data_IF_640823018634
#
_entry.id   IF_640823018634
#
_cell.length_a   1.000
_cell.length_b   1.000
_cell.length_c   1.000
_cell.angle_alpha   90.00
_cell.angle_beta   90.00
_cell.angle_gamma   90.00
#
_symmetry.space_group_name_H-M   'P 1'
#
loop_
_entity.id
_entity.type
_entity.pdbx_description
1 polymer ?
#
# COMPACT_ATOMS: atom_id res chain seq x y z
N UNK A 1 -27.84 -12.40 3.70
CA UNK A 1 -28.01 -10.49 3.89
C UNK A 1 -26.71 -10.23 3.80
N UNK A 2 -26.36 -9.79 5.11
CA UNK A 2 -25.09 -9.14 5.65
C UNK A 2 -24.13 -9.79 5.31
N UNK A 3 -24.04 -11.21 5.06
CA UNK A 3 -22.69 -12.00 4.84
C UNK A 3 -22.70 -11.67 3.44
N UNK A 4 -23.68 -12.04 2.36
CA UNK A 4 -23.43 -12.11 1.45
C UNK A 4 -22.41 -10.85 0.78
N UNK A 5 -23.14 -9.44 1.26
CA UNK A 5 -22.61 -8.47 0.75
C UNK A 5 -21.23 -8.27 1.12
N UNK A 6 -20.69 -8.92 2.22
CA UNK A 6 -19.39 -8.41 2.60
C UNK A 6 -18.15 -9.26 1.42
N UNK A 7 -19.05 -10.66 1.12
CA UNK A 7 -18.78 -11.48 0.98
C UNK A 7 -18.11 -11.03 -1.30
N UNK A 8 -19.02 -9.96 -1.38
CA UNK A 8 -18.71 -9.47 -2.68
C UNK A 8 -17.54 -8.89 -3.02
N UNK A 9 -17.09 -7.76 -1.54
CA UNK A 9 -15.94 -7.35 -1.71
C UNK A 9 -14.40 -8.17 -1.11
N UNK A 10 -14.57 -9.08 -0.99
CA UNK A 10 -13.05 -9.97 -0.23
C UNK A 10 -12.16 -9.66 -1.04
N UNK A 11 -12.65 -10.00 -3.20
CA UNK A 11 -11.01 -9.88 -3.88
C UNK A 11 -10.24 -8.38 -4.09
N UNK A 12 -11.12 -7.21 -3.54
CA UNK A 12 -10.87 -6.00 -3.18
C UNK A 12 -9.98 -6.03 -2.00
N UNK A 13 -10.80 -6.49 -1.14
CA UNK A 13 -10.46 -6.13 0.75
C UNK A 13 -8.68 -6.93 -0.02
N UNK A 14 -8.81 -8.09 -0.31
CA UNK A 14 -7.32 -8.54 -0.72
C UNK A 14 -6.51 -7.79 -1.04
N UNK A 15 -6.69 -7.96 -2.18
CA UNK A 15 -5.95 -7.17 -3.35
C UNK A 15 -5.50 -5.32 -2.50
N UNK A 16 -6.09 -4.80 -1.84
CA UNK A 16 -5.92 -3.73 -1.05
C UNK A 16 -4.76 -4.36 0.14
N UNK A 17 -5.12 -5.04 0.65
CA UNK A 17 -4.40 -6.04 2.15
C UNK A 17 -3.14 -6.12 1.55
N UNK A 18 -3.35 -6.51 0.39
CA UNK A 18 -1.21 -7.24 0.35
C UNK A 18 -0.72 -6.30 -0.12
N UNK A 19 -0.87 -4.90 -1.16
CA UNK A 19 -0.41 -3.93 -1.39
C UNK A 19 0.05 -2.88 0.35
N UNK A 20 -0.90 -3.10 1.22
CA UNK A 20 -0.80 -2.77 2.34
C UNK A 20 -0.07 -2.76 3.15
N UNK A 21 0.27 -4.13 3.51
CA UNK A 21 0.87 -4.91 4.24
C UNK A 21 2.56 -5.41 3.88
N UNK A 22 2.43 -5.15 2.36
CA UNK A 22 3.49 -5.82 1.72
C UNK A 22 3.97 -7.62 1.96
N UNK A 23 2.98 -7.76 2.70
CA UNK A 23 3.13 -9.62 3.01
C UNK A 23 1.91 -10.22 2.77
N UNK A 24 2.06 -11.66 2.33
CA UNK A 24 0.71 -11.76 1.89
C UNK A 24 0.06 -12.81 2.53
N UNK A 25 0.95 -13.29 3.66
CA UNK A 25 0.15 -14.20 4.61
C UNK A 25 -0.37 -13.27 5.72
N UNK A 26 0.15 -11.97 6.20
CA UNK A 26 -0.46 -10.71 7.17
C UNK A 26 -1.58 -10.41 6.40
N UNK A 27 -1.33 -9.80 5.05
CA UNK A 27 -2.59 -9.58 4.64
C UNK A 27 -3.84 -10.60 4.49
N UNK A 28 -4.02 -11.85 4.27
CA UNK A 28 -4.83 -12.78 4.54
C UNK A 28 -5.14 -12.46 5.86
N UNK A 29 -4.56 -12.54 6.91
CA UNK A 29 -4.80 -12.46 8.50
C UNK A 29 -5.73 -11.36 8.71
N UNK A 30 -5.21 -10.15 7.98
CA UNK A 30 -6.40 -8.39 7.79
C UNK A 30 -7.21 -8.64 7.71
N UNK A 31 -7.71 -9.48 6.07
CA UNK A 31 -8.77 -9.61 5.44
C UNK A 31 -9.60 -10.07 6.52
N UNK A 32 -9.15 -11.49 7.15
CA UNK A 32 -10.10 -12.54 8.08
C UNK A 32 -10.38 -11.63 9.15
N UNK A 33 -9.51 -10.67 9.81
CA UNK A 33 -10.20 -9.96 10.85
C UNK A 33 -10.89 -8.62 10.72
N UNK A 34 -10.61 -8.43 9.37
CA UNK A 34 -11.87 -6.86 9.12
C UNK A 34 -13.13 -7.39 9.12
N UNK A 35 -13.30 -8.48 8.31
CA UNK A 35 -14.54 -9.35 8.17
C UNK A 35 -15.29 -10.06 9.41
N UNK A 36 -14.46 -9.86 10.67
CA UNK A 36 -14.73 -10.53 11.29
C UNK A 36 -15.18 -9.53 12.46
N UNK A 37 -14.49 -8.76 12.21
CA UNK A 37 -15.30 -7.24 13.01
C UNK A 37 -16.22 -6.24 12.24
N UNK A 38 -16.37 -6.70 11.16
CA UNK A 38 -17.13 -5.91 10.34
C UNK A 38 -18.78 -6.98 10.63
N UNK A 39 -18.45 -8.25 10.67
CA UNK A 39 -19.77 -8.85 11.44
C UNK A 39 -20.00 -8.40 12.70
N UNK A 40 -19.07 -8.10 13.29
CA UNK A 40 -19.67 -8.05 14.81
C UNK A 40 -20.05 -6.38 15.64
N UNK A 41 -19.86 -5.72 14.06
CA UNK A 41 -20.31 -4.09 14.08
C UNK A 41 -21.14 -3.91 12.88
N UNK A 42 -22.10 -4.97 12.42
CA UNK A 42 -22.67 -4.81 11.13
C UNK A 42 -23.74 -4.14 11.67
N UNK A 43 -24.52 -3.73 12.67
CA UNK A 43 -25.30 -2.68 13.17
C UNK A 43 -24.95 -1.62 13.22
N UNK A 44 -23.85 -1.28 13.10
CA UNK A 44 -22.94 0.27 12.91
C UNK A 44 -23.11 0.81 11.18
N UNK A 45 -22.82 0.05 10.35
CA UNK A 45 -22.85 0.53 9.40
C UNK A 45 -24.55 0.82 8.78
N UNK A 46 -24.34 2.10 8.46
CA UNK A 46 -25.66 2.72 7.57
C UNK A 46 -26.33 2.37 6.82
N UNK A 47 -27.41 1.78 6.31
CA UNK A 47 -27.67 1.28 5.08
C UNK A 47 -27.84 1.94 4.23
N UNK A 48 -27.07 2.05 2.61
CA UNK A 48 -27.69 3.08 1.81
C UNK A 48 -26.66 3.94 2.04
N UNK A 49 -25.10 3.63 2.59
CA UNK A 49 -24.00 4.43 2.56
C UNK A 49 -23.02 3.17 2.14
N UNK A 50 -22.02 3.45 1.44
CA UNK A 50 -21.03 3.14 0.96
C UNK A 50 -19.78 1.89 1.67
N UNK A 51 -20.45 0.53 1.54
CA UNK A 51 -20.08 -0.52 2.69
C UNK A 51 -18.85 -0.99 2.09
N UNK A 52 -17.79 -0.32 1.22
CA UNK A 52 -16.58 -0.72 0.94
C UNK A 52 -15.70 0.19 1.23
N UNK A 53 -15.60 1.60 1.60
CA UNK A 53 -14.95 2.89 2.64
C UNK A 53 -14.96 2.19 4.15
N UNK A 54 -16.34 1.77 4.62
CA UNK A 54 -16.62 1.45 5.92
C UNK A 54 -15.90 -0.05 6.47
N UNK A 55 -15.38 -0.73 5.58
CA UNK A 55 -14.55 -1.90 5.48
C UNK A 55 -12.87 -1.59 5.53
N UNK A 56 -12.83 -0.36 4.33
CA UNK A 56 -11.50 0.07 4.31
C UNK A 56 -11.17 0.76 5.81
N UNK A 57 -12.11 1.63 6.22
CA UNK A 57 -11.88 1.78 7.78
C UNK A 57 -11.63 1.02 8.67
N UNK A 58 -12.39 0.10 8.71
CA UNK A 58 -12.35 -1.00 9.97
C UNK A 58 -11.29 -1.84 9.65
N UNK A 59 -10.12 -2.26 8.35
CA UNK A 59 -9.02 -2.61 7.96
C UNK A 59 -7.96 -1.95 8.96
N UNK A 60 -7.79 -0.18 7.70
CA UNK A 60 -7.04 0.65 8.38
C UNK A 60 -6.73 0.52 9.44
N UNK A 61 -7.79 0.86 11.34
CA UNK A 61 -7.79 0.93 12.11
C UNK A 61 -6.61 -0.43 12.68
N UNK A 62 -7.39 -1.54 12.33
CA UNK A 62 -6.65 -3.13 12.48
C UNK A 62 -5.30 -3.19 12.51
N UNK A 63 -4.94 -2.33 11.30
CA UNK A 63 -3.72 -2.56 10.50
C UNK A 63 -3.09 -1.60 11.31
N UNK A 64 -3.24 -0.18 11.73
CA UNK A 64 -2.57 0.57 12.75
C UNK A 64 -2.33 -0.21 13.81
N UNK A 65 -3.31 -0.82 14.81
CA UNK A 65 -3.16 -1.12 15.78
C UNK A 65 -1.92 -2.61 15.65
N UNK A 66 -1.94 -3.45 14.74
CA UNK A 66 -1.30 -4.63 14.64
C UNK A 66 0.25 -3.83 14.66
N UNK A 67 0.41 -2.60 13.59
CA UNK A 67 1.94 -2.21 13.61
C UNK A 67 2.44 -1.25 15.06
N UNK A 68 1.27 -1.35 15.56
CA UNK A 68 1.73 -0.17 17.25
C UNK A 68 2.19 -1.44 18.06
N UNK A 69 1.55 -2.57 18.01
CA UNK A 69 1.53 -4.01 18.88
C UNK A 69 3.35 -4.27 18.40
N UNK A 70 2.74 -4.44 17.03
CA UNK A 70 4.49 -5.00 16.36
C UNK A 70 5.68 -4.33 17.23
N UNK A 71 5.53 -2.48 16.85
CA UNK A 71 7.03 -1.79 17.68
C UNK A 71 6.80 -2.07 19.43
N UNK A 72 5.86 -2.72 19.73
CA UNK A 72 5.59 -2.70 21.14
C UNK A 72 6.57 -3.63 21.79
N UNK A 73 6.35 -5.09 21.31
CA UNK A 73 6.98 -6.22 21.37
C UNK A 73 8.29 -6.64 20.70
N UNK A 74 8.51 -5.74 19.54
CA UNK A 74 9.67 -5.36 18.71
C UNK A 74 11.32 -4.50 19.16
N UNK A 75 11.87 -4.63 20.82
CA UNK A 75 12.46 -3.43 20.90
C UNK A 75 14.15 -4.32 20.06
N UNK A 76 13.73 -4.76 18.98
CA UNK A 76 14.79 -5.09 17.80
C UNK A 76 14.62 -4.91 16.42
N UNK A 77 15.31 -3.93 15.81
CA UNK A 77 14.87 -3.55 14.44
C UNK A 77 14.76 -4.75 13.50
N UNK A 78 13.77 -4.80 12.15
CA UNK A 78 14.03 -5.54 11.40
C UNK A 78 13.71 -4.47 10.03
N UNK A 79 14.89 -4.59 9.38
CA UNK A 79 14.38 -3.31 8.04
C UNK A 79 14.83 -4.58 6.38
N UNK A 80 14.85 -5.74 7.19
CA UNK A 80 15.44 -6.93 6.10
C UNK A 80 14.61 -8.04 5.76
N UNK A 81 13.56 -7.85 4.89
CA UNK A 81 12.57 -8.71 3.93
C UNK A 81 12.40 -7.77 2.77
N UNK A 82 13.13 -7.10 2.14
CA UNK A 82 12.67 -6.43 0.97
C UNK A 82 12.78 -7.58 -0.37
N UNK A 83 11.88 -8.38 -0.43
CA UNK A 83 11.92 -9.48 -1.30
C UNK A 83 13.06 -9.42 -2.44
N UNK A 84 13.39 -9.99 -3.02
CA UNK A 84 15.15 -10.08 -3.94
C UNK A 84 14.51 -9.80 -5.71
N UNK A 85 15.19 -9.02 -5.97
CA UNK A 85 14.91 -8.24 -7.11
C UNK A 85 14.78 -8.83 -8.25
N UNK A 86 13.71 -9.01 -9.16
CA UNK A 86 13.27 -10.09 -10.32
C UNK A 86 13.78 -9.28 -11.47
N UNK A 87 13.88 -9.98 -12.50
CA UNK A 87 14.36 -10.15 -13.39
C UNK A 87 13.48 -8.91 -14.22
N UNK A 88 14.60 -7.78 -14.48
CA UNK A 88 14.55 -6.13 -14.79
C UNK A 88 13.79 -6.22 -16.20
N UNK A 89 12.84 -5.55 -16.59
CA UNK A 89 12.03 -5.47 -17.72
C UNK A 89 11.15 -6.77 -18.47
N UNK A 90 10.59 -7.60 -17.22
CA UNK A 90 9.36 -8.00 -17.84
C UNK A 90 8.49 -7.33 -16.95
N UNK A 91 7.26 -7.80 -17.42
CA UNK A 91 5.87 -7.06 -17.12
C UNK A 91 5.53 -7.60 -15.70
N UNK A 92 5.76 -9.14 -15.22
CA UNK A 92 6.03 -9.41 -13.61
C UNK A 92 6.94 -8.63 -13.04
N UNK A 93 8.08 -8.25 -13.24
CA UNK A 93 9.10 -7.78 -12.81
C UNK A 93 9.12 -6.36 -12.31
N UNK A 94 8.31 -5.40 -13.07
CA UNK A 94 7.91 -4.31 -13.33
C UNK A 94 6.67 -4.05 -12.09
N UNK A 95 6.01 -4.84 -12.17
CA UNK A 95 5.03 -5.25 -11.00
C UNK A 95 5.36 -5.18 -10.04
N UNK A 96 6.52 -6.09 -9.50
CA UNK A 96 7.45 -6.48 -8.44
C UNK A 96 7.47 -5.71 -7.56
N UNK A 97 8.10 -4.68 -8.57
CA UNK A 97 9.63 -3.64 -7.91
C UNK A 97 8.10 -2.16 -7.80
N UNK A 98 7.38 -2.59 -8.12
CA UNK A 98 6.22 -1.14 -7.60
C UNK A 98 5.33 -2.05 -6.34
N UNK A 99 5.29 -3.19 -5.65
CA UNK A 99 4.73 -3.65 -5.09
C UNK A 99 5.77 -3.62 -3.71
N UNK A 100 7.48 -3.60 -4.11
CA UNK A 100 8.30 -3.61 -3.72
C UNK A 100 8.38 -1.79 -2.66
N UNK A 101 8.29 -1.20 -3.88
CA UNK A 101 8.80 0.56 -3.30
C UNK A 101 7.46 0.94 -2.86
N UNK A 102 6.43 0.96 -2.96
CA UNK A 102 5.32 0.88 -2.28
C UNK A 102 5.46 -0.02 -0.61
N UNK A 103 5.82 -0.79 -0.58
CA UNK A 103 6.31 -1.67 0.83
C UNK A 103 6.98 -0.80 1.56
N UNK A 104 8.34 -0.15 0.91
CA UNK A 104 9.09 0.64 1.30
C UNK A 104 8.76 1.89 1.82
N UNK A 105 7.54 2.49 1.84
CA UNK A 105 7.08 3.56 2.32
C UNK A 105 6.59 3.67 3.50
N UNK A 106 6.64 4.73 4.36
CA UNK A 106 5.76 4.98 5.43
C UNK A 106 4.50 4.44 5.82
N UNK A 107 4.17 3.40 6.76
CA UNK A 107 2.94 2.77 6.91
C UNK A 107 1.89 4.09 5.93
N UNK A 108 1.50 5.44 6.55
CA UNK A 108 0.46 6.50 6.78
C UNK A 108 0.70 7.12 5.38
N UNK A 109 1.98 7.15 4.48
CA UNK A 109 2.43 7.99 3.19
C UNK A 109 1.07 6.46 2.25
N UNK A 110 1.78 5.08 2.43
CA UNK A 110 1.30 3.80 1.52
C UNK A 110 -0.02 4.24 2.13
N UNK A 111 -0.88 3.88 2.66
CA UNK A 111 -2.00 3.94 2.57
C UNK A 111 -2.95 4.64 2.18
N UNK A 112 -1.86 6.49 2.07
CA UNK A 112 -2.73 7.20 1.16
C UNK A 112 -2.67 7.27 0.27
N UNK A 113 -1.09 6.62 -0.54
CA UNK A 113 -1.01 6.46 -1.71
C UNK A 113 -1.79 5.25 -2.72
N UNK A 114 -2.34 4.04 -1.81
CA UNK A 114 -2.96 3.19 -2.21
C UNK A 114 -4.83 3.64 -2.83
N UNK A 115 -5.08 4.00 -1.02
CA UNK A 115 -6.57 4.72 -1.27
C UNK A 115 -6.71 5.74 -2.82
N UNK A 116 -6.32 6.88 -2.59
CA UNK A 116 -5.52 7.97 -4.27
C UNK A 116 -5.93 7.35 -5.42
N UNK A 117 -4.57 7.01 -5.43
CA UNK A 117 -4.23 6.30 -6.89
C UNK A 117 -4.73 5.25 -7.13
N UNK A 118 -4.79 4.24 -6.06
CA UNK A 118 -4.99 2.89 -6.50
C UNK A 118 -6.29 2.67 -6.94
N UNK A 119 -7.02 2.92 -5.47
CA UNK A 119 -8.75 3.02 -5.30
C UNK A 119 -9.31 3.83 -5.92
N UNK A 120 -8.95 5.31 -6.17
CA UNK A 120 -9.30 6.23 -7.20
C UNK A 120 -10.41 6.85 -6.16
N UNK A 121 -10.13 7.21 -4.87
CA UNK A 121 -10.80 7.69 -3.42
C UNK A 121 -10.23 8.88 -4.22
N UNK A 122 -11.21 10.17 -4.24
CA UNK A 122 -10.79 11.70 -3.55
C UNK A 122 -10.35 11.48 -1.76
N UNK A 123 -10.05 12.84 -1.86
CA UNK A 123 -8.89 13.23 -0.56
C UNK A 123 -9.71 13.36 0.06
N UNK A 124 -11.27 13.57 0.09
CA UNK A 124 -11.45 13.49 1.13
C UNK A 124 -12.41 12.38 1.65
N UNK A 125 -12.72 11.56 0.73
CA UNK A 125 -13.21 10.25 0.79
C UNK A 125 -11.52 9.30 1.41
N UNK A 126 -10.80 9.51 1.07
CA UNK A 126 -9.28 8.87 1.35
C UNK A 126 -9.46 9.54 2.95
N UNK A 127 -9.40 10.92 3.54
CA UNK A 127 -9.12 11.44 4.77
C UNK A 127 -10.60 10.60 5.50
N UNK A 128 -11.41 10.73 5.62
CA UNK A 128 -12.63 9.81 6.35
C UNK A 128 -12.42 8.25 6.44
N UNK A 129 -11.74 7.36 5.22
CA UNK A 129 -11.41 6.50 5.42
C UNK A 129 -10.10 6.19 6.45
N UNK A 130 -9.47 7.02 6.42
CA UNK A 130 -8.32 7.05 7.02
C UNK A 130 -8.48 7.83 8.36
N UNK A 131 -9.36 8.70 8.58
CA UNK A 131 -9.64 9.12 10.21
C UNK A 131 -8.72 10.31 10.13
N UNK A 132 -8.27 10.82 9.35
CA UNK A 132 -6.99 12.01 9.24
C UNK A 132 -7.98 13.42 8.59
N UNK A 133 -7.16 14.71 9.18
CA UNK A 133 -7.82 15.64 7.86
C UNK A 133 -7.57 15.56 6.37
N UNK A 134 -7.68 16.09 5.96
CA UNK A 134 -7.33 16.28 4.60
C UNK A 134 -6.37 17.07 3.93
N UNK A 135 -5.84 17.60 4.49
CA UNK A 135 -4.20 18.54 4.50
C UNK A 135 -3.63 17.16 4.53
N UNK A 136 -3.81 16.54 5.58
CA UNK A 136 -2.58 15.30 6.07
C UNK A 136 -2.68 14.46 5.11
N UNK A 137 -3.87 14.10 4.11
CA UNK A 137 -3.51 13.09 3.07
C UNK A 137 -3.10 14.02 2.16
N UNK A 138 -2.88 14.94 1.72
CA UNK A 138 -2.18 16.07 0.80
C UNK A 138 -0.52 15.39 1.20
N UNK A 139 -0.50 15.71 2.48
CA UNK A 139 0.81 15.99 2.98
C UNK A 139 1.71 14.83 2.63
N UNK A 140 0.56 13.67 2.95
CA UNK A 140 1.17 12.11 2.51
C UNK A 140 1.32 11.67 1.33
N UNK A 141 0.29 12.25 0.52
CA UNK A 141 0.60 11.82 -1.07
C UNK A 141 1.51 12.68 -1.75
N UNK A 142 1.55 13.51 -1.66
CA UNK A 142 2.85 14.32 -2.04
C UNK A 142 3.94 13.74 -1.84
N UNK A 143 4.99 13.46 -0.32
CA UNK A 143 5.93 12.79 0.32
C UNK A 143 6.24 11.26 -0.19
N UNK A 144 4.54 10.62 -0.08
CA UNK A 144 4.61 9.21 -1.08
C UNK A 144 5.19 9.08 -2.40
N UNK A 145 4.71 9.95 -3.30
CA UNK A 145 5.19 10.17 -5.14
C UNK A 145 6.31 10.64 -4.83
N UNK A 146 7.03 11.39 -4.34
CA UNK A 146 8.54 11.79 -4.01
C UNK A 146 9.28 10.47 -3.81
N UNK A 147 8.55 9.80 -2.45
CA UNK A 147 9.41 8.73 -2.04
C UNK A 147 9.26 7.17 -3.21
N UNK A 148 8.60 7.03 -3.82
CA UNK A 148 8.33 6.45 -5.02
C UNK A 148 8.85 6.50 -5.92
N UNK A 149 9.05 7.93 -6.46
CA UNK A 149 9.80 8.57 -7.37
C UNK A 149 11.49 8.65 -7.53
N UNK A 150 11.67 8.47 -6.19
CA UNK A 150 13.55 7.83 -6.04
C UNK A 150 14.07 6.77 -6.17
N UNK A 151 12.75 5.44 -5.74
CA UNK A 151 12.99 4.32 -5.40
C UNK A 151 12.47 3.28 -7.09
N UNK A 152 12.01 3.91 -8.06
CA UNK A 152 11.54 3.02 -9.09
C UNK A 152 12.42 4.45 -10.49
N UNK A 153 13.27 5.33 -9.83
CA UNK A 153 14.59 5.71 -10.27
C UNK A 153 14.90 4.95 -11.63
N UNK A 154 15.47 4.85 -12.63
CA UNK A 154 16.79 4.04 -13.17
C UNK A 154 18.10 4.52 -12.32
N UNK A 155 18.43 3.20 -12.40
CA UNK A 155 19.51 3.36 -11.98
C UNK A 155 21.24 4.14 -12.93
N UNK A 156 21.75 5.06 -11.96
CA UNK A 156 21.99 5.95 -13.11
C UNK A 156 23.23 5.06 -13.71
N UNK A 157 23.21 4.91 -14.90
CA UNK A 157 24.43 4.36 -16.03
C UNK A 157 25.51 4.19 -15.28
N UNK A 158 26.12 2.20 -15.57
CA UNK A 158 27.68 2.77 -14.43
C UNK A 158 28.08 3.72 -15.98
N UNK A 159 29.17 4.22 -14.94
CA UNK A 159 29.85 5.74 -15.68
C UNK A 159 30.92 4.85 -16.51
N UNK A 160 30.70 3.56 -16.99
CA UNK A 160 31.92 3.03 -18.36
C UNK A 160 31.00 3.67 -19.32
N UNK A 161 30.11 3.44 -19.98
CA UNK A 161 29.23 3.73 -21.20
C UNK A 161 28.98 4.45 -22.12
N UNK A 162 29.58 6.26 -21.14
CA UNK A 162 30.06 7.73 -21.77
C UNK A 162 31.50 7.60 -22.75
N UNK A 163 32.24 6.69 -21.88
CA UNK A 163 33.61 6.68 -22.58
C UNK A 163 33.62 5.58 -24.06
N UNK A 164 32.53 5.10 -24.13
CA UNK A 164 32.75 4.28 -25.49
C UNK A 164 32.25 4.51 -26.78
N UNK A 165 30.94 5.93 -25.88
CA UNK A 165 30.21 7.07 -27.33
C UNK A 165 30.99 8.11 -27.98
N UNK A 166 32.30 8.44 -26.82
CA UNK A 166 33.33 9.20 -27.32
C UNK A 166 34.23 8.64 -28.98
N UNK A 167 34.31 7.49 -28.48
CA UNK A 167 35.61 6.70 -29.32
C UNK A 167 34.86 6.93 -30.89
N UNK A 168 33.61 6.21 -30.89
CA UNK A 168 32.69 6.13 -32.07
C UNK A 168 32.43 7.31 -32.77
N UNK A 169 32.88 8.66 -32.56
CA UNK A 169 32.54 9.65 -33.11
C UNK A 169 33.23 10.43 -34.00
N UNK A 170 34.68 9.66 -34.26
CA UNK A 170 35.98 10.03 -34.58
C UNK A 170 36.43 9.53 -35.83
N UNK A 171 35.46 8.72 -36.42
CA UNK A 171 35.78 8.16 -37.40
C UNK A 171 34.74 8.42 -38.91
#
# INVERSE_FOLDING_TARGET
>A
MAVEQLLLHIPALRRYARLLTGDATRADDLVQDTLERACRKWSLWRPGTALRPWLLSIMHNLHLNQLRDWHLDDGHALLDDLPEPADPGSPAGERLDLERALAGLPPGQRAVMLLVVVEEYTYAEAADILGVPVGTVMSRLHRGREALRLRLAPAPAPAGAQILNLARAKR
#
